data_IF_010034329382
#
_entry.id   IF_010034329382
#
_cell.length_a   1.000
_cell.length_b   1.000
_cell.length_c   1.000
_cell.angle_alpha   90.00
_cell.angle_beta   90.00
_cell.angle_gamma   90.00
#
_symmetry.space_group_name_H-M   'P 1'
#
loop_
_entity.id
_entity.type
_entity.pdbx_description
1 polymer ?
#
# COMPACT_ATOMS: atom_id res chain seq x y z
N UNK A 1 31.67 -29.65 2.67
CA UNK A 1 30.90 -28.62 1.61
C UNK A 1 29.55 -27.90 1.94
N UNK A 2 29.88 -26.59 2.59
CA UNK A 2 28.44 -26.10 3.21
C UNK A 2 28.01 -25.47 1.66
N UNK A 3 27.16 -26.45 1.30
CA UNK A 3 25.67 -25.52 0.05
C UNK A 3 25.59 -24.27 0.60
N UNK A 4 25.79 -22.98 0.23
CA UNK A 4 25.26 -21.76 0.01
C UNK A 4 23.45 -21.97 -0.23
N UNK A 5 22.98 -21.54 1.02
CA UNK A 5 21.55 -21.33 0.91
C UNK A 5 21.06 -20.53 -0.30
N UNK A 6 21.49 -19.85 -0.75
CA UNK A 6 21.27 -18.99 -2.39
C UNK A 6 22.13 -19.62 -3.26
N UNK A 7 21.41 -20.62 -4.59
CA UNK A 7 22.01 -20.02 -5.95
C UNK A 7 21.32 -19.41 -6.33
N UNK A 8 21.20 -18.12 -6.71
CA UNK A 8 20.11 -17.68 -7.92
C UNK A 8 20.25 -17.96 -8.64
N UNK A 9 18.54 -18.63 -9.19
CA UNK A 9 18.54 -19.73 -10.10
C UNK A 9 19.21 -19.21 -11.39
N UNK A 10 18.91 -20.00 -11.82
CA UNK A 10 19.72 -19.98 -14.05
C UNK A 10 19.16 -18.80 -14.28
N UNK A 11 17.86 -19.03 -14.22
CA UNK A 11 16.52 -18.47 -14.68
C UNK A 11 17.11 -16.43 -14.56
N UNK A 12 17.12 -16.27 -12.94
CA UNK A 12 17.82 -14.85 -13.04
C UNK A 12 18.90 -14.68 -13.57
N UNK A 13 20.07 -15.27 -13.62
CA UNK A 13 20.89 -15.17 -13.75
C UNK A 13 21.25 -15.32 -15.55
N UNK A 14 19.81 -15.52 -16.20
CA UNK A 14 19.62 -15.70 -18.05
C UNK A 14 18.47 -14.51 -17.93
N UNK A 15 18.01 -13.49 -16.87
CA UNK A 15 16.72 -12.85 -17.01
C UNK A 15 16.90 -12.00 -18.27
N UNK A 16 17.96 -11.35 -18.59
CA UNK A 16 18.56 -11.04 -20.13
C UNK A 16 17.78 -11.58 -21.12
N UNK A 17 17.59 -13.10 -21.45
CA UNK A 17 17.42 -13.70 -22.66
C UNK A 17 15.73 -14.05 -21.85
N UNK A 18 15.23 -14.03 -21.00
CA UNK A 18 14.17 -14.63 -20.93
C UNK A 18 13.22 -13.29 -21.07
N UNK A 19 13.70 -11.81 -20.73
CA UNK A 19 12.77 -10.79 -21.29
C UNK A 19 12.66 -10.89 -22.21
N UNK A 20 13.67 -11.36 -23.74
CA UNK A 20 13.44 -11.32 -25.12
C UNK A 20 12.23 -11.75 -25.81
N UNK A 21 11.73 -12.92 -24.76
CA UNK A 21 10.11 -13.46 -25.01
C UNK A 21 9.30 -12.19 -24.60
N UNK A 22 8.09 -12.75 -25.91
CA UNK A 22 7.02 -11.67 -25.96
C UNK A 22 6.24 -11.64 -24.62
N UNK A 23 6.17 -12.51 -23.43
CA UNK A 23 5.82 -12.09 -22.43
C UNK A 23 5.78 -11.28 -21.65
N UNK A 24 7.04 -11.54 -21.37
CA UNK A 24 7.81 -10.02 -20.26
C UNK A 24 7.65 -8.61 -20.83
N UNK A 25 7.73 -8.83 -22.22
CA UNK A 25 8.06 -7.30 -22.94
C UNK A 25 6.52 -6.81 -22.91
N UNK A 26 5.04 -7.88 -22.74
CA UNK A 26 3.93 -6.96 -22.61
C UNK A 26 3.14 -6.92 -21.28
N UNK A 27 4.06 -7.77 -20.18
CA UNK A 27 4.34 -7.47 -18.87
C UNK A 27 4.59 -5.64 -18.93
N UNK A 28 5.77 -4.96 -19.27
CA UNK A 28 6.17 -3.76 -18.69
C UNK A 28 5.14 -2.59 -19.64
N UNK A 29 4.70 -3.12 -20.84
CA UNK A 29 3.55 -2.21 -21.76
C UNK A 29 2.43 -2.06 -20.90
N UNK A 30 1.96 -3.04 -20.24
CA UNK A 30 0.63 -3.10 -20.01
C UNK A 30 0.83 -1.67 -18.51
N UNK A 31 1.92 -2.35 -17.57
CA UNK A 31 2.72 -1.69 -16.62
C UNK A 31 2.85 -0.09 -17.05
N UNK A 32 3.78 0.48 -17.71
CA UNK A 32 3.41 1.69 -18.76
C UNK A 32 2.12 2.59 -18.66
N UNK A 33 1.27 1.62 -19.09
CA UNK A 33 -0.13 1.83 -19.28
C UNK A 33 -0.74 2.30 -18.01
N UNK A 34 -0.66 1.36 -16.87
CA UNK A 34 -1.13 1.55 -15.80
C UNK A 34 -0.56 2.98 -14.97
N UNK A 35 0.85 2.98 -15.03
CA UNK A 35 1.58 3.91 -14.60
C UNK A 35 1.00 5.66 -15.22
N UNK A 36 1.01 5.17 -16.55
CA UNK A 36 0.39 6.54 -17.43
C UNK A 36 -1.13 7.17 -17.40
N UNK A 37 -1.74 6.21 -17.01
CA UNK A 37 -3.21 6.37 -16.67
C UNK A 37 -3.50 6.80 -15.40
N UNK A 38 -2.80 6.23 -13.83
CA UNK A 38 -3.19 6.94 -13.03
C UNK A 38 -2.72 8.19 -12.69
N UNK A 39 -1.18 8.31 -13.74
CA UNK A 39 -0.93 9.80 -13.37
C UNK A 39 -1.68 10.63 -14.23
N UNK A 40 -1.86 10.26 -15.58
CA UNK A 40 -3.01 11.36 -16.18
C UNK A 40 -4.85 11.61 -15.23
N UNK A 41 -5.01 10.49 -14.70
CA UNK A 41 -6.22 10.59 -13.37
C UNK A 41 -5.75 11.39 -12.44
N UNK A 42 -4.71 11.39 -11.75
CA UNK A 42 -4.38 12.53 -10.46
C UNK A 42 -4.21 13.78 -10.96
N UNK A 43 -3.61 14.14 -12.23
CA UNK A 43 -3.13 15.26 -12.86
C UNK A 43 -4.82 15.99 -13.22
N UNK A 44 -5.65 15.24 -13.37
CA UNK A 44 -7.01 15.50 -13.64
C UNK A 44 -7.62 15.73 -12.50
N UNK A 45 -7.52 15.24 -11.44
CA UNK A 45 -7.66 15.63 -9.99
C UNK A 45 -7.24 16.96 -9.55
N UNK A 46 -6.01 17.54 -9.98
CA UNK A 46 -5.79 18.77 -9.15
C UNK A 46 -4.33 17.96 -8.51
N UNK A 47 -3.83 16.80 -8.95
CA UNK A 47 -2.71 16.50 -7.96
C UNK A 47 -1.46 16.63 -8.45
N UNK A 48 -0.24 17.26 -7.15
CA UNK A 48 1.20 17.31 -8.13
C UNK A 48 1.68 16.13 -7.69
N UNK A 49 2.71 16.13 -8.91
CA UNK A 49 3.77 14.92 -8.76
C UNK A 49 4.86 15.29 -8.18
N UNK A 50 5.56 14.72 -7.00
CA UNK A 50 6.81 15.09 -6.24
C UNK A 50 7.33 13.56 -6.47
N UNK A 51 8.98 14.34 -6.65
CA UNK A 51 10.07 13.14 -6.36
C UNK A 51 10.01 12.27 -5.41
N UNK A 52 10.01 11.43 -5.27
CA UNK A 52 9.71 10.89 -4.10
C UNK A 52 11.10 10.42 -3.59
N UNK A 53 11.50 10.74 -1.95
CA UNK A 53 12.79 10.35 -1.36
C UNK A 53 12.42 8.94 -1.31
N UNK A 54 13.88 8.71 -1.54
CA UNK A 54 14.15 7.48 -1.60
C UNK A 54 15.05 6.72 -0.57
N UNK A 55 15.70 7.61 1.09
CA UNK A 55 16.28 7.67 1.37
C UNK A 55 15.75 8.91 2.70
N UNK A 56 16.28 8.18 3.93
CA UNK A 56 15.90 9.19 5.11
C UNK A 56 16.10 8.41 6.61
N UNK A 57 16.20 9.74 7.66
CA UNK A 57 16.61 8.73 8.65
C UNK A 57 15.63 7.61 9.23
N UNK A 58 14.17 7.96 8.74
CA UNK A 58 13.36 7.26 9.15
C UNK A 58 12.27 6.78 7.95
N UNK A 59 11.58 5.93 7.62
CA UNK A 59 11.24 5.22 6.75
C UNK A 59 9.36 4.49 7.62
N UNK A 60 8.43 3.96 6.88
CA UNK A 60 7.41 3.60 7.70
C UNK A 60 7.96 2.23 8.34
N UNK A 61 6.89 2.27 10.16
CA UNK A 61 7.33 1.18 10.68
C UNK A 61 5.87 0.17 10.42
N UNK A 62 5.22 0.59 9.44
CA UNK A 62 4.42 -0.33 9.17
C UNK A 62 4.24 -1.28 8.35
N UNK A 63 5.16 -2.25 8.66
CA UNK A 63 6.27 -3.50 7.28
C UNK A 63 5.58 -4.41 7.64
N UNK A 64 4.73 -4.92 8.16
CA UNK A 64 4.01 -6.52 8.50
C UNK A 64 4.90 -7.21 8.46
N UNK A 65 6.18 -7.45 9.20
CA UNK A 65 7.11 -8.62 9.66
C UNK A 65 8.11 -8.68 9.05
N UNK A 66 8.33 -7.77 7.39
CA UNK A 66 9.30 -7.38 6.76
C UNK A 66 10.06 -6.44 7.79
N UNK A 67 11.61 -6.32 7.04
CA UNK A 67 12.77 -5.50 8.12
C UNK A 67 13.24 -4.75 7.29
N UNK A 68 13.69 -3.35 7.69
CA UNK A 68 13.86 -2.32 6.97
C UNK A 68 15.28 -2.27 6.70
N UNK A 69 15.53 -1.53 5.22
CA UNK A 69 17.11 -1.46 5.08
C UNK A 69 17.80 -0.31 5.70
N UNK A 70 18.99 -0.22 6.01
CA UNK A 70 19.64 0.77 7.03
C UNK A 70 21.18 0.86 6.14
N UNK A 71 21.62 2.08 5.45
CA UNK A 71 22.56 2.15 4.83
C UNK A 71 23.23 3.63 5.79
N UNK A 72 25.14 3.41 5.82
CA UNK A 72 25.48 4.36 6.09
C UNK A 72 25.15 6.05 5.16
N UNK A 73 25.30 6.75 5.57
CA UNK A 73 25.02 7.73 4.99
C UNK A 73 25.99 9.04 5.68
N UNK A 74 27.04 8.74 5.33
CA UNK A 74 28.00 9.50 5.76
C UNK A 74 28.41 9.49 7.36
N UNK A 75 28.40 7.92 7.46
CA UNK A 75 28.83 8.26 8.95
C UNK A 75 27.43 7.90 10.25
N UNK A 76 26.08 8.08 9.31
CA UNK A 76 25.00 8.69 10.25
C UNK A 76 23.97 7.21 9.62
N UNK A 77 23.47 6.94 10.02
CA UNK A 77 22.33 5.45 9.76
C UNK A 77 21.03 6.13 9.08
N UNK A 78 21.10 6.04 7.77
CA UNK A 78 20.04 6.22 6.94
C UNK A 78 19.06 4.93 6.88
N UNK A 79 17.55 5.21 6.66
CA UNK A 79 16.64 4.15 6.17
C UNK A 79 16.43 4.17 4.77
N UNK A 80 16.48 2.93 3.74
CA UNK A 80 15.92 3.01 2.52
C UNK A 80 14.35 3.02 3.20
N UNK A 81 13.67 3.95 1.70
CA UNK A 81 12.12 3.57 2.05
C UNK A 81 11.46 2.48 1.78
N UNK A 82 10.61 2.31 3.15
CA UNK A 82 9.67 0.74 2.33
C UNK A 82 8.22 1.54 2.33
N UNK A 83 7.81 2.63 2.56
CA UNK A 83 7.25 3.32 2.05
C UNK A 83 7.38 5.09 2.37
N UNK A 84 6.92 6.52 1.43
CA UNK A 84 7.21 7.62 2.15
C UNK A 84 6.05 8.27 3.21
N UNK A 85 5.17 7.08 3.70
CA UNK A 85 3.75 7.96 4.17
C UNK A 85 4.17 8.96 5.33
N UNK A 86 5.59 8.88 6.08
CA UNK A 86 5.71 10.15 6.71
C UNK A 86 6.01 11.38 6.37
N UNK A 87 6.76 11.07 4.84
CA UNK A 87 7.12 12.60 3.63
C UNK A 87 6.22 12.63 3.38
N UNK A 88 5.14 12.56 2.59
CA UNK A 88 3.87 12.44 2.39
C UNK A 88 3.08 13.66 2.96
N UNK A 89 2.73 13.35 4.40
CA UNK A 89 2.20 14.03 5.59
C UNK A 89 3.30 15.56 5.73
N UNK A 90 4.78 15.41 5.36
CA UNK A 90 5.31 16.40 5.60
C UNK A 90 4.96 17.66 4.25
N UNK A 91 5.26 17.05 3.01
CA UNK A 91 4.64 17.81 1.55
C UNK A 91 3.45 18.20 1.96
N UNK A 92 2.02 17.73 2.32
CA UNK A 92 0.90 18.22 2.26
C UNK A 92 0.79 19.51 3.05
N UNK A 93 1.93 20.12 3.60
CA UNK A 93 1.90 20.97 4.62
C UNK A 93 1.97 22.56 3.79
N UNK A 94 2.76 21.98 2.18
CA UNK A 94 3.25 23.38 1.15
C UNK A 94 2.39 22.80 -0.16
N UNK A 95 1.56 21.61 -0.18
CA UNK A 95 0.72 20.98 -1.79
C UNK A 95 -0.47 20.66 -1.11
N UNK A 96 -1.88 20.75 -1.28
CA UNK A 96 -2.93 20.25 -0.67
C UNK A 96 -3.26 19.08 -1.38
N UNK A 97 -2.62 18.81 -2.45
CA UNK A 97 -2.91 17.17 -3.26
C UNK A 97 -1.73 16.70 -3.73
N UNK A 98 -0.76 15.76 -3.12
CA UNK A 98 0.53 15.27 -3.82
C UNK A 98 0.18 13.91 -4.01
N UNK A 99 0.90 13.06 -5.19
CA UNK A 99 1.17 11.88 -5.20
C UNK A 99 2.80 11.71 -5.62
N UNK A 100 3.76 10.60 -5.51
CA UNK A 100 4.46 9.89 -6.14
C UNK A 100 4.56 8.56 -7.04
N UNK A 101 5.53 8.50 -7.83
CA UNK A 101 5.73 7.04 -8.27
C UNK A 101 7.03 6.67 -7.15
N UNK A 102 6.53 6.15 -5.81
CA UNK A 102 7.72 5.98 -4.75
C UNK A 102 8.36 4.22 -5.25
N UNK A 103 9.77 4.12 -5.33
CA UNK A 103 10.58 3.13 -5.16
C UNK A 103 10.66 2.50 -3.88
N UNK A 104 9.93 1.52 -3.64
CA UNK A 104 10.41 0.89 -2.09
C UNK A 104 10.69 -0.25 -1.76
N UNK A 105 11.65 -0.33 -0.89
CA UNK A 105 12.58 -1.90 -0.55
C UNK A 105 11.90 -2.39 0.94
N UNK A 106 11.50 -3.68 0.93
CA UNK A 106 10.97 -4.33 2.18
C UNK A 106 12.11 -5.84 2.17
N UNK A 107 12.23 -5.70 3.50
CA UNK A 107 13.26 -7.13 3.18
C UNK A 107 12.18 -8.21 3.79
N UNK A 108 11.36 -9.01 3.07
CA UNK A 108 10.50 -9.92 3.31
C UNK A 108 10.94 -11.26 3.78
N UNK A 109 10.24 -11.63 5.05
CA UNK A 109 10.66 -12.93 5.29
C UNK A 109 10.68 -14.39 4.40
N UNK A 110 11.48 -15.08 4.59
CA UNK A 110 11.65 -16.41 3.80
C UNK A 110 10.38 -17.07 3.32
N UNK A 111 9.69 -17.03 4.19
CA UNK A 111 7.88 -17.78 4.51
C UNK A 111 7.02 -17.08 3.54
N UNK A 112 7.45 -15.28 3.10
CA UNK A 112 6.57 -15.20 2.15
C UNK A 112 6.90 -15.59 0.67
N UNK A 113 8.05 -15.95 -0.08
CA UNK A 113 8.26 -16.74 -0.72
C UNK A 113 7.08 -17.49 -1.90
N UNK A 114 6.13 -18.33 -0.48
CA UNK A 114 5.05 -19.07 -1.42
C UNK A 114 4.09 -17.88 -1.72
N UNK A 115 3.53 -17.25 -1.11
CA UNK A 115 3.20 -16.44 -1.09
C UNK A 115 2.43 -15.60 -2.72
N UNK A 116 3.66 -15.86 -3.63
CA UNK A 116 3.73 -15.36 -4.99
C UNK A 116 3.38 -13.55 -4.96
N UNK A 117 3.21 -12.53 -3.97
CA UNK A 117 2.90 -11.22 -3.91
C UNK A 117 3.41 -10.45 -3.71
N UNK A 118 4.76 -11.07 -2.88
CA UNK A 118 5.66 -10.38 -1.92
C UNK A 118 6.86 -10.00 -3.12
N UNK A 119 7.52 -8.84 -3.12
CA UNK A 119 8.45 -8.49 -3.50
C UNK A 119 9.31 -7.36 -2.79
N UNK A 120 10.83 -7.87 -2.47
CA UNK A 120 12.07 -7.16 -1.96
C UNK A 120 11.95 -5.37 -2.99
N UNK A 121 11.75 -5.55 -3.53
CA UNK A 121 11.74 -4.19 -4.72
C UNK A 121 10.56 -3.84 -5.47
N UNK A 122 10.19 -2.76 -4.90
CA UNK A 122 8.61 -2.79 -5.09
C UNK A 122 8.36 -1.31 -5.98
N UNK A 123 7.48 -0.86 -6.75
CA UNK A 123 6.52 0.20 -6.68
C UNK A 123 5.56 0.85 -6.61
N UNK A 124 5.37 1.71 -5.24
CA UNK A 124 3.83 2.30 -5.40
C UNK A 124 3.32 3.68 -5.66
N UNK A 125 2.45 3.41 -6.34
CA UNK A 125 1.91 5.25 -6.21
C UNK A 125 1.23 5.48 -4.55
N UNK A 126 2.06 6.56 -3.85
CA UNK A 126 1.96 7.07 -2.60
C UNK A 126 1.11 8.17 -2.87
N UNK A 127 -0.22 8.71 -2.39
CA UNK A 127 -0.76 10.04 -2.35
C UNK A 127 -1.25 10.39 -0.96
N UNK A 128 -1.53 11.75 -0.71
CA UNK A 128 -2.02 12.40 0.22
C UNK A 128 -2.88 13.55 0.01
N UNK A 129 -3.81 14.03 0.54
CA UNK A 129 -5.30 14.68 0.70
C UNK A 129 -5.11 15.53 1.92
N UNK A 130 -4.99 16.90 1.66
CA UNK A 130 -4.65 17.58 3.00
C UNK A 130 -6.36 18.05 2.86
N UNK A 131 -6.93 18.13 4.06
CA UNK A 131 -8.28 17.53 4.87
C UNK A 131 -9.68 16.86 4.22
N UNK A 132 -8.71 16.10 3.39
CA UNK A 132 -9.71 14.63 3.13
C UNK A 132 -10.06 13.51 4.08
N UNK A 133 -10.96 13.09 4.06
CA UNK A 133 -11.81 12.05 4.67
C UNK A 133 -11.47 10.54 4.17
N UNK A 134 -11.53 9.81 5.34
CA UNK A 134 -11.92 8.06 4.36
C UNK A 134 -11.91 7.92 3.46
N UNK A 135 -13.78 8.27 3.11
CA UNK A 135 -14.60 8.51 2.32
C UNK A 135 -14.08 9.41 0.80
N UNK A 136 -13.56 10.61 0.98
CA UNK A 136 -12.97 11.11 -0.48
C UNK A 136 -12.28 10.11 -0.94
N UNK A 137 -11.35 9.43 0.04
CA UNK A 137 -10.18 8.80 -0.88
C UNK A 137 -10.56 7.78 -1.22
N UNK A 138 -11.50 6.96 -0.31
CA UNK A 138 -12.37 5.73 -0.63
C UNK A 138 -12.68 5.72 -2.24
N UNK A 139 -14.02 7.07 -2.16
CA UNK A 139 -14.21 7.23 -3.66
C UNK A 139 -12.99 7.91 -4.50
N UNK A 140 -12.36 8.13 -4.11
CA UNK A 140 -11.03 8.56 -5.79
C UNK A 140 -10.61 7.68 -5.79
N UNK A 141 -10.30 6.59 -5.25
CA UNK A 141 -9.77 4.65 -4.89
C UNK A 141 -10.23 4.06 -5.93
N UNK A 142 -11.81 4.44 -5.73
CA UNK A 142 -12.63 3.47 -6.70
C UNK A 142 -12.50 4.40 -8.09
N UNK A 143 -12.45 4.94 -8.23
CA UNK A 143 -12.48 6.32 -9.19
C UNK A 143 -11.14 6.08 -10.41
N UNK A 144 -10.38 6.36 -9.26
CA UNK A 144 -9.18 5.63 -10.07
C UNK A 144 -9.06 4.45 -10.84
N UNK A 145 -9.18 2.94 -9.97
CA UNK A 145 -9.17 1.67 -10.05
C UNK A 145 -10.04 1.35 -11.11
N UNK A 146 -11.13 1.94 -11.37
CA UNK A 146 -12.23 1.71 -12.91
C UNK A 146 -11.89 2.20 -14.01
N UNK A 147 -10.97 3.62 -13.59
CA UNK A 147 -10.42 4.02 -14.83
C UNK A 147 -9.46 3.61 -14.94
N UNK A 148 -8.43 3.25 -14.78
CA UNK A 148 -7.12 2.63 -14.87
C UNK A 148 -7.55 1.08 -15.74
N UNK A 149 -8.25 0.60 -14.98
CA UNK A 149 -8.71 -0.89 -15.60
C UNK A 149 -9.49 -1.17 -17.15
N UNK A 150 -10.00 0.26 -16.96
CA UNK A 150 -10.82 0.54 -18.43
C UNK A 150 -9.41 1.58 -19.71
N UNK A 151 -8.86 2.19 -19.06
CA UNK A 151 -7.68 2.53 -20.21
C UNK A 151 -7.03 1.39 -20.54
N UNK A 152 -6.34 0.40 -19.88
CA UNK A 152 -5.79 -1.03 -19.84
C UNK A 152 -6.20 -2.25 -21.07
N UNK A 153 -7.93 -2.38 -20.70
CA UNK A 153 -8.65 -3.19 -21.17
C UNK A 153 -8.52 -2.41 -22.86
N UNK A 154 -9.15 -1.19 -22.89
CA UNK A 154 -8.97 -0.44 -23.95
C UNK A 154 -7.72 0.23 -25.12
N UNK A 155 -6.51 0.19 -24.49
CA UNK A 155 -5.26 0.09 -25.04
C UNK A 155 -4.18 -1.22 -24.76
N UNK A 156 -4.43 -1.71 -24.24
CA UNK A 156 -3.47 -3.18 -23.80
C UNK A 156 -4.13 -4.55 -24.29
N UNK A 157 -5.14 -4.28 -25.29
CA UNK A 157 -6.11 -5.16 -25.66
C UNK A 157 -5.29 -6.37 -26.36
N UNK A 158 -3.67 -6.37 -27.21
CA UNK A 158 -3.05 -7.02 -27.59
C UNK A 158 -2.15 -7.32 -26.51
N UNK A 159 -1.44 -6.86 -26.04
CA UNK A 159 -0.32 -7.17 -24.74
C UNK A 159 -1.18 -8.13 -23.85
N UNK A 160 -2.34 -8.38 -23.59
CA UNK A 160 -3.04 -8.80 -22.52
C UNK A 160 -3.56 -10.19 -22.99
N UNK A 161 -4.04 -10.45 -24.66
CA UNK A 161 -4.15 -11.59 -25.42
C UNK A 161 -5.47 -12.66 -24.81
N UNK A 162 -5.45 -13.52 -23.78
CA UNK A 162 -6.52 -14.22 -23.73
C UNK A 162 -7.26 -13.42 -22.58
N UNK A 163 -6.19 -12.62 -21.93
CA UNK A 163 -6.79 -11.96 -20.36
C UNK A 163 -7.65 -10.87 -20.68
N UNK A 164 -7.66 -10.47 -22.34
CA UNK A 164 -8.81 -9.18 -21.94
C UNK A 164 -10.23 -9.94 -22.30
N UNK A 165 -10.32 -10.97 -22.16
CA UNK A 165 -11.69 -11.49 -22.49
C UNK A 165 -12.15 -11.61 -21.07
N UNK A 166 -11.43 -11.89 -19.98
CA UNK A 166 -11.78 -11.86 -18.60
C UNK A 166 -11.48 -10.54 -17.98
N UNK A 167 -10.69 -9.91 -18.82
CA UNK A 167 -10.79 -8.59 -17.54
C UNK A 167 -11.86 -7.95 -17.30
N UNK A 168 -12.27 -7.77 -16.64
CA UNK A 168 -13.55 -6.63 -16.16
C UNK A 168 -13.03 -5.78 -15.20
N UNK A 169 -13.86 -4.52 -15.64
CA UNK A 169 -13.99 -3.05 -14.97
C UNK A 169 -14.73 -3.39 -13.89
N UNK A 170 -14.19 -3.34 -12.77
CA UNK A 170 -15.40 -3.49 -11.10
C UNK A 170 -16.48 -2.26 -11.41
N UNK A 171 -17.51 -2.50 -11.03
CA UNK A 171 -18.75 -2.00 -10.45
C UNK A 171 -18.46 -1.02 -9.06
N UNK A 172 -18.53 0.42 -9.16
CA UNK A 172 -18.88 0.85 -7.68
C UNK A 172 -20.52 1.44 -7.52
N UNK A 173 -20.47 1.40 -6.58
CA UNK A 173 -19.81 1.72 -5.19
C UNK A 173 -19.08 0.21 -4.89
N UNK A 174 -17.69 0.22 -4.71
CA UNK A 174 -17.02 -1.14 -3.83
C UNK A 174 -18.26 -1.87 -2.83
N UNK A 175 -18.18 -2.88 -2.37
CA UNK A 175 -18.95 -3.15 -0.91
C UNK A 175 -17.78 -2.59 0.20
N UNK A 176 -18.14 -2.52 1.19
CA UNK A 176 -17.50 -2.15 2.46
C UNK A 176 -17.97 -3.30 3.53
N UNK A 177 -16.91 -3.59 4.08
CA UNK A 177 -17.01 -4.24 5.21
C UNK A 177 -16.31 -3.72 6.64
N UNK A 178 -16.40 -3.14 7.43
CA UNK A 178 -15.98 -3.06 8.89
C UNK A 178 -14.93 -4.29 9.58
N UNK A 179 -13.76 -3.86 9.72
CA UNK A 179 -13.00 -5.39 10.08
C UNK A 179 -14.02 -6.01 10.95
N UNK A 180 -14.81 -5.64 11.50
CA UNK A 180 -15.90 -6.33 12.97
C UNK A 180 -16.55 -7.97 11.47
N UNK A 181 -17.34 -7.18 10.67
CA UNK A 181 -17.80 -7.33 9.70
C UNK A 181 -16.91 -8.78 9.01
N UNK A 182 -15.48 -7.98 8.25
CA UNK A 182 -14.83 -8.84 7.36
C UNK A 182 -14.17 -10.06 8.02
N UNK A 183 -14.26 -10.40 9.89
CA UNK A 183 -13.95 -11.31 10.64
C UNK A 183 -15.35 -12.83 10.80
N UNK A 184 -16.19 -11.53 10.58
CA UNK A 184 -17.78 -12.71 10.44
C UNK A 184 -17.81 -13.39 9.29
N UNK A 185 -17.61 -12.73 8.29
CA UNK A 185 -17.16 -13.70 6.90
C UNK A 185 -16.13 -14.30 6.87
N UNK A 186 -15.24 -14.14 7.65
CA UNK A 186 -13.71 -15.14 7.61
C UNK A 186 -14.69 -16.48 8.55
N UNK A 187 -14.74 -16.38 9.77
CA UNK A 187 -15.43 -17.35 10.41
C UNK A 187 -16.72 -18.37 9.48
N UNK A 188 -17.58 -17.60 8.45
CA UNK A 188 -18.40 -18.24 7.93
C UNK A 188 -17.79 -19.15 7.07
N UNK A 189 -16.64 -18.59 6.53
CA UNK A 189 -15.82 -19.67 5.70
C UNK A 189 -14.90 -20.71 6.85
N UNK A 190 -14.88 -20.56 7.62
CA UNK A 190 -14.25 -21.61 8.80
C UNK A 190 -12.97 -20.80 8.78
N UNK A 191 -12.50 -19.86 8.71
CA UNK A 191 -10.77 -18.92 9.15
C UNK A 191 -11.22 -18.57 10.18
N UNK A 192 -10.73 -19.16 11.30
CA UNK A 192 -10.29 -17.79 12.92
C UNK A 192 -9.30 -16.90 12.77
N UNK A 193 -9.92 -15.49 12.96
CA UNK A 193 -8.69 -14.47 13.06
C UNK A 193 -8.92 -13.99 14.74
N UNK A 194 -7.46 -13.69 15.59
CA UNK A 194 -7.74 -13.57 16.28
C UNK A 194 -8.04 -12.01 16.67
N UNK A 195 -9.53 -11.10 16.95
CA UNK A 195 -9.61 -9.83 16.83
C UNK A 195 -8.25 -8.98 17.82
N UNK A 196 -8.28 -7.66 16.87
CA UNK A 196 -7.15 -6.83 17.65
C UNK A 196 -5.76 -7.30 16.58
N UNK A 197 -5.66 -8.00 15.94
CA UNK A 197 -4.58 -8.32 14.84
C UNK A 197 -5.13 -8.01 13.98
N UNK A 198 -3.48 -7.69 12.97
CA UNK A 198 -4.13 -7.48 11.88
C UNK A 198 -4.41 -8.56 10.53
N UNK A 199 -5.24 -8.58 9.33
CA UNK A 199 -6.04 -10.16 8.48
C UNK A 199 -4.58 -10.59 8.15
N UNK A 200 -4.26 -11.92 8.58
CA UNK A 200 -2.97 -12.59 7.91
C UNK A 200 -3.55 -12.85 6.51
N UNK A 201 -2.53 -13.33 5.96
CA UNK A 201 -2.66 -13.43 4.08
C UNK A 201 -3.58 -14.58 3.98
N UNK A 202 -3.47 -15.61 4.74
CA UNK A 202 -4.12 -16.69 4.43
C UNK A 202 -5.73 -16.17 4.53
N UNK A 203 -6.43 -15.13 5.56
CA UNK A 203 -7.40 -15.23 5.68
C UNK A 203 -7.61 -14.29 4.74
N UNK A 204 -6.97 -12.92 4.58
CA UNK A 204 -7.14 -12.14 3.12
C UNK A 204 -7.68 -12.58 1.91
N UNK A 205 -6.90 -13.66 1.23
CA UNK A 205 -6.95 -15.10 0.60
C UNK A 205 -8.12 -15.49 0.18
N UNK A 206 -8.52 -15.70 1.79
CA UNK A 206 -9.77 -16.28 1.88
C UNK A 206 -11.36 -15.34 1.63
N UNK A 207 -11.06 -14.54 1.97
CA UNK A 207 -11.81 -13.58 1.34
C UNK A 207 -11.71 -12.80 0.20
N UNK A 208 -10.61 -12.49 -0.37
CA UNK A 208 -10.32 -12.51 -2.03
C UNK A 208 -10.97 -13.21 -2.75
N UNK A 209 -10.93 -14.88 -2.59
CA UNK A 209 -11.55 -15.88 -3.35
C UNK A 209 -13.10 -15.66 -2.96
N UNK A 210 -13.46 -15.18 -1.70
CA UNK A 210 -14.72 -15.21 -1.76
C UNK A 210 -15.59 -14.47 -2.47
N UNK A 211 -15.00 -13.44 -3.09
CA UNK A 211 -15.35 -12.28 -3.72
C UNK A 211 -15.61 -12.44 -5.51
N UNK A 212 -16.47 -11.67 -5.88
CA UNK A 212 -16.31 -11.60 -7.35
C UNK A 212 -15.68 -10.52 -7.93
N UNK A 213 -16.12 -8.95 -6.96
CA UNK A 213 -15.36 -7.78 -7.23
C UNK A 213 -14.74 -6.71 -5.82
N UNK A 214 -13.89 -6.26 -6.80
CA UNK A 214 -13.37 -5.36 -5.18
C UNK A 214 -13.97 -5.35 -3.89
N UNK A 215 -13.49 -4.93 -2.73
CA UNK A 215 -14.33 -4.25 -1.23
C UNK A 215 -13.23 -3.54 -0.36
N UNK A 216 -13.53 -3.15 0.19
CA UNK A 216 -12.98 -2.13 1.51
C UNK A 216 -12.95 -3.32 2.67
N UNK A 217 -11.97 -3.24 3.24
CA UNK A 217 -12.23 -3.60 4.77
C UNK A 217 -11.53 -1.93 5.71
N UNK A 218 -12.70 -1.48 6.45
CA UNK A 218 -12.61 -0.40 7.19
C UNK A 218 -12.25 -0.61 9.10
N UNK A 219 -12.06 0.51 9.12
CA UNK A 219 -12.13 0.77 10.96
C UNK A 219 -11.38 -0.84 11.54
N UNK A 220 -10.29 -1.01 11.13
CA UNK A 220 -9.53 -1.73 12.20
C UNK A 220 -9.16 -1.66 13.41
N UNK A 221 -8.89 -2.15 14.17
CA UNK A 221 -8.31 -1.43 15.99
C UNK A 221 -7.40 -1.17 15.77
N UNK A 222 -6.89 -0.28 16.66
CA UNK A 222 -5.77 0.82 16.82
C UNK A 222 -4.00 -0.31 17.26
N UNK A 223 -4.68 -1.60 17.94
CA UNK A 223 -3.48 -2.50 18.04
C UNK A 223 -3.40 -3.29 16.67
N UNK A 224 -3.87 -3.77 15.42
CA UNK A 224 -3.67 -3.87 14.41
C UNK A 224 -2.82 -2.89 13.32
N UNK A 225 -2.37 -1.65 14.11
CA UNK A 225 -2.00 -0.90 12.72
C UNK A 225 -1.10 0.37 13.18
N UNK A 226 -0.46 0.70 12.56
CA UNK A 226 0.94 1.68 13.05
C UNK A 226 0.20 3.05 13.43
N UNK A 227 1.31 3.59 14.16
CA UNK A 227 0.49 4.86 15.32
C UNK A 227 0.36 6.17 14.13
N UNK A 228 0.67 5.78 12.96
CA UNK A 228 -0.04 7.64 11.85
C UNK A 228 -1.39 6.77 11.80
N UNK A 229 -2.22 6.31 11.60
CA UNK A 229 -3.43 6.08 11.78
C UNK A 229 -4.12 7.38 12.64
N UNK A 230 -5.11 8.04 12.15
CA UNK A 230 -6.13 8.67 13.23
C UNK A 230 -7.25 7.53 13.50
N UNK A 231 -6.99 7.47 15.00
CA UNK A 231 -8.14 6.88 15.98
C UNK A 231 -9.55 7.94 15.84
N UNK A 232 -10.70 7.19 15.88
CA UNK A 232 -11.84 7.75 15.77
C UNK A 232 -12.73 8.30 17.25
N UNK A 233 -12.75 9.47 17.53
CA UNK A 233 -13.12 9.82 19.30
C UNK A 233 -14.42 9.53 19.43
N UNK A 234 -15.58 9.12 18.09
CA UNK A 234 -17.24 8.20 18.48
C UNK A 234 -16.26 6.87 19.21
N UNK A 235 -15.71 6.44 18.31
CA UNK A 235 -15.29 4.82 18.79
C UNK A 235 -14.03 4.33 19.06
N UNK A 236 -13.32 4.93 20.11
CA UNK A 236 -12.21 4.63 21.21
C UNK A 236 -11.24 3.16 21.03
N UNK A 237 -10.57 3.17 20.04
CA UNK A 237 -9.80 1.85 20.28
C UNK A 237 -9.94 1.61 18.46
N UNK A 238 -10.71 1.88 17.61
CA UNK A 238 -11.04 2.01 16.40
C UNK A 238 -10.46 3.14 15.23
N UNK A 239 -9.59 2.78 14.26
CA UNK A 239 -8.96 3.75 13.52
C UNK A 239 -9.76 4.10 12.55
N UNK A 240 -10.19 5.20 11.81
CA UNK A 240 -10.18 5.63 10.45
C UNK A 240 -9.23 5.27 9.49
N UNK A 241 -9.09 4.15 9.04
CA UNK A 241 -8.43 3.18 8.00
C UNK A 241 -9.24 2.41 6.98
N UNK A 242 -8.38 1.81 6.02
CA UNK A 242 -8.86 1.01 5.33
C UNK A 242 -7.60 0.31 4.62
N UNK A 243 -8.48 -1.32 3.92
CA UNK A 243 -7.34 -1.80 3.07
C UNK A 243 -8.58 -2.23 1.76
N UNK A 244 -7.82 -2.06 0.56
CA UNK A 244 -8.87 -2.45 -0.42
C UNK A 244 -8.46 -3.59 -0.99
N UNK A 245 -9.29 -4.66 -1.00
CA UNK A 245 -9.01 -6.21 -1.45
C UNK A 245 -9.17 -6.50 -2.90
N UNK A 246 -8.82 -6.56 -3.42
CA UNK A 246 -8.87 -7.31 -4.97
C UNK A 246 -9.53 -8.85 -4.68
N UNK A 247 -10.84 -9.30 -5.60
CA UNK A 247 -11.25 -10.31 -5.56
C UNK A 247 -10.19 -11.86 -6.06
N UNK A 248 -11.31 -12.82 -6.19
CA UNK A 248 -9.83 -14.11 -6.90
C UNK A 248 -9.09 -14.06 -6.40
N UNK A 249 -8.96 -14.20 -5.16
CA UNK A 249 -7.11 -14.50 -4.35
C UNK A 249 -6.57 -14.10 -4.58
N UNK A 250 -6.12 -12.41 -4.97
CA UNK A 250 -5.23 -11.86 -5.33
C UNK A 250 -4.92 -10.51 -3.78
N UNK A 251 -6.15 -10.21 -3.26
CA UNK A 251 -5.38 -10.00 -1.85
C UNK A 251 -5.76 -8.40 -1.92
N UNK A 252 -4.83 -7.41 -0.88
CA UNK A 252 -5.09 -6.33 -0.95
C UNK A 252 -4.12 -5.74 -1.77
N UNK A 253 -5.12 -4.72 -2.21
CA UNK A 253 -4.37 -3.63 -3.56
C UNK A 253 -4.24 -2.45 -2.73
N UNK A 254 -5.00 -2.04 -1.97
CA UNK A 254 -4.80 -0.12 -1.45
C UNK A 254 -5.30 -0.62 -0.03
N UNK A 255 -3.58 0.10 0.71
CA UNK A 255 -3.69 0.61 2.14
C UNK A 255 -3.87 1.60 2.40
N UNK A 256 -4.59 2.12 3.29
CA UNK A 256 -4.90 3.79 3.50
C UNK A 256 -5.68 3.78 5.06
N UNK A 257 -5.92 5.56 5.00
CA UNK A 257 -6.59 6.24 6.21
C UNK A 257 -6.79 7.68 6.29
N UNK A 258 -7.52 8.18 7.00
CA UNK A 258 -6.84 9.33 7.49
C UNK A 258 -5.96 9.58 8.84
N UNK A 259 -4.72 10.54 8.91
CA UNK A 259 -4.12 10.43 9.45
C UNK A 259 -3.54 11.18 10.56
N UNK A 260 -3.33 10.50 12.11
CA UNK A 260 -3.38 10.94 13.23
C UNK A 260 -2.27 12.38 12.81
N UNK A 261 -2.21 13.74 13.42
CA UNK A 261 -2.09 15.23 13.59
C UNK A 261 -1.53 15.46 14.48
N UNK A 262 -2.15 15.09 15.74
CA UNK A 262 -2.30 15.22 16.87
C UNK A 262 -0.92 15.00 17.64
N UNK A 263 -0.01 15.94 18.11
CA UNK A 263 1.07 15.55 19.01
C UNK A 263 1.16 14.36 19.91
N UNK A 264 0.43 14.89 20.71
CA UNK A 264 0.31 13.99 22.02
C UNK A 264 -0.50 12.59 21.43
N UNK A 265 -1.30 12.20 20.51
CA UNK A 265 -2.05 10.91 20.24
C UNK A 265 -0.87 10.40 19.65
N UNK A 266 -0.02 10.85 18.62
CA UNK A 266 1.15 9.95 17.76
C UNK A 266 2.19 9.48 18.97
N UNK A 267 2.45 10.09 19.88
CA UNK A 267 3.48 9.94 21.03
C UNK A 267 2.72 9.12 22.11
N UNK A 268 1.69 9.15 22.32
CA UNK A 268 0.67 7.97 23.21
C UNK A 268 0.86 6.68 22.35
N UNK A 269 0.54 6.40 21.42
CA UNK A 269 0.26 5.58 20.13
C UNK A 269 1.74 5.10 19.72
N UNK A 270 3.07 5.33 19.51
CA UNK A 270 4.30 5.01 19.38
C UNK A 270 4.70 4.38 20.59
N UNK A 271 4.61 4.71 21.61
CA UNK A 271 5.01 4.07 23.26
C UNK A 271 3.72 3.21 23.06
N UNK A 272 2.58 2.36 23.24
CA UNK A 272 2.15 1.66 22.57
C UNK A 272 2.37 0.59 22.14
N UNK A 273 2.67 1.16 20.77
CA UNK A 273 3.34 0.00 19.55
C UNK A 273 4.97 -0.24 19.45
N UNK A 274 5.84 0.24 20.74
CA UNK A 274 7.16 0.09 20.99
C UNK A 274 7.91 0.91 20.20
N UNK A 275 7.34 2.30 19.70
CA UNK A 275 8.21 2.87 18.42
C UNK A 275 9.16 4.02 19.34
N UNK A 276 10.16 3.89 19.45
CA UNK A 276 10.90 4.78 19.71
C UNK A 276 10.92 6.60 19.60
N UNK A 277 10.10 7.45 20.72
CA UNK A 277 9.64 8.89 19.61
C UNK A 277 10.97 9.86 19.11
N UNK A 278 11.67 9.45 19.92
CA UNK A 278 13.03 10.00 19.33
C UNK A 278 14.01 9.41 18.21
N UNK A 279 13.60 8.63 17.78
CA UNK A 279 13.89 8.26 15.93
C UNK A 279 12.87 9.44 14.92
N UNK A 280 11.89 9.66 15.91
CA UNK A 280 10.62 10.22 14.78
C UNK A 280 10.96 11.95 14.64
N UNK A 281 12.11 12.68 15.77
CA UNK A 281 12.46 14.04 15.79
C UNK A 281 11.42 14.64 14.90
N UNK A 282 12.06 15.10 13.60
CA UNK A 282 11.77 15.55 12.58
C UNK A 282 10.22 15.83 12.57
N UNK A 283 9.60 14.59 12.58
CA UNK A 283 8.31 14.23 12.24
C UNK A 283 7.68 14.64 13.17
N UNK A 284 7.68 14.41 14.47
CA UNK A 284 7.23 14.87 15.96
C UNK A 284 7.31 16.07 15.99
N UNK A 285 8.85 17.31 15.08
CA UNK A 285 8.17 18.69 15.24
C UNK A 285 7.18 19.01 14.18
N UNK A 286 7.84 18.74 13.52
CA UNK A 286 6.43 18.86 12.34
C UNK A 286 4.85 18.59 12.82
N UNK A 287 4.67 18.08 13.41
CA UNK A 287 3.54 17.87 14.40
C UNK A 287 2.79 18.92 15.01
N UNK A 288 3.94 19.36 16.25
CA UNK A 288 3.50 20.49 16.87
C UNK A 288 3.49 21.70 16.49
N UNK A 289 4.67 21.63 15.34
CA UNK A 289 4.36 22.98 14.78
C UNK A 289 2.86 23.45 13.80
N UNK A 290 1.93 22.26 13.88
CA UNK A 290 0.94 22.11 13.20
C UNK A 290 0.80 21.62 11.80
N UNK A 291 -0.13 20.68 11.28
CA UNK A 291 -0.20 20.32 9.93
C UNK A 291 -2.00 20.36 9.56
N UNK A 292 -2.21 20.68 8.28
CA UNK A 292 -3.59 20.23 8.30
C UNK A 292 -3.81 18.81 8.56
N UNK A 293 -5.40 18.34 8.89
CA UNK A 293 -5.78 16.68 9.08
C UNK A 293 -5.57 16.20 7.77
N UNK A 294 -5.31 15.12 7.21
CA UNK A 294 -5.11 14.48 5.70
C UNK A 294 -5.69 13.18 5.96
N UNK A 295 -6.05 12.44 4.69
CA UNK A 295 -5.90 11.18 4.04
C UNK A 295 -5.46 10.83 3.04
N UNK A 296 -4.87 9.92 2.51
CA UNK A 296 -4.23 9.22 1.62
C UNK A 296 -3.81 7.21 1.95
N UNK A 297 -3.71 7.14 0.57
CA UNK A 297 -3.40 5.60 0.35
C UNK A 297 -1.96 5.38 -0.63
N UNK A 298 -1.52 4.20 -0.21
CA UNK A 298 -0.35 3.55 -1.67
C UNK A 298 -1.20 2.50 -2.00
N UNK A 299 -0.91 2.32 -3.55
CA UNK A 299 -0.87 1.58 -4.31
C UNK A 299 -0.02 0.96 -4.77
N UNK A 300 0.19 -0.65 -4.99
CA UNK A 300 1.45 -1.32 -5.75
C UNK A 300 1.24 -1.26 -6.89
N UNK A 301 1.93 -0.88 -7.89
CA UNK A 301 2.07 -1.02 -9.05
C UNK A 301 2.38 -2.69 -9.85
N UNK A 302 2.70 -3.28 -9.31
CA UNK A 302 3.12 -4.74 -9.42
C UNK A 302 1.92 -5.68 -8.98
N UNK A 303 1.55 -5.47 -8.01
CA UNK A 303 -0.08 -5.84 -7.24
C UNK A 303 -0.95 -5.82 -8.43
N UNK A 304 -1.57 -4.43 -8.78
CA UNK A 304 -2.13 -3.70 -9.42
C UNK A 304 -2.33 -4.69 -11.13
N UNK A 305 -0.70 -4.89 -11.45
CA UNK A 305 -0.58 -5.65 -12.56
C UNK A 305 -0.80 -7.13 -12.93
N UNK A 306 -0.99 -7.73 -11.57
CA UNK A 306 -1.06 -8.90 -11.64
C UNK A 306 -2.58 -9.61 -11.91
#
# INVERSE_FOLDING_TARGET
MSSHPFDISENLKKRYLTLRNNGLANVFKVQDEIISSIRAFLKSEGFTEILAPIIGPVTDPGIRGAKQVTIDYYGVPFKVMSSMILYKQMIITALPKVFALSPNIRLEPLETVKTRRHLTEFRQIDLEVAYATCDDIMDLGERMLCQVIADVKSKCRKELGARWETLRVPKKPFKRYTYKEALEVLEGLGVHVKYGEEIPWEAEEALSKAHSEPFWITNYPATARSFYYMESEENPGVLKDFDLIYPEGFGEAISGGEREHRYEKIVERMQHSGEDPSQYGWYLDMLKAGIPPSAGFGIGVERLTR
#
